data_IF_902880652602
#
_entry.id   IF_902880652602
#
_cell.length_a   1.000
_cell.length_b   1.000
_cell.length_c   1.000
_cell.angle_alpha   90.00
_cell.angle_beta   90.00
_cell.angle_gamma   90.00
#
_symmetry.space_group_name_H-M   'P 1'
#
loop_
_entity.id
_entity.type
_entity.pdbx_description
1 polymer ?
#
# COMPACT_ATOMS: atom_id res chain seq x y z
N UNK A 1 70.54 92.09 -38.84
CA UNK A 1 70.93 92.42 -37.80
C UNK A 1 70.36 91.43 -36.83
N UNK A 2 70.97 89.98 -36.77
CA UNK A 2 71.86 89.95 -35.33
C UNK A 2 70.50 88.61 -35.18
N UNK A 3 70.98 87.76 -34.36
CA UNK A 3 71.63 87.11 -33.89
C UNK A 3 72.11 85.68 -33.84
N UNK A 4 73.18 84.88 -34.36
CA UNK A 4 73.17 83.30 -33.93
C UNK A 4 73.40 83.24 -32.39
N UNK A 5 73.34 82.28 -32.17
CA UNK A 5 73.70 81.35 -30.89
C UNK A 5 73.22 80.13 -30.41
N UNK A 6 73.91 78.68 -31.22
CA UNK A 6 75.00 78.35 -30.40
C UNK A 6 73.90 77.03 -28.89
N UNK A 7 73.41 76.24 -29.49
CA UNK A 7 73.23 75.24 -28.34
C UNK A 7 74.03 73.68 -28.64
N UNK A 8 75.41 74.19 -27.65
CA UNK A 8 75.57 72.66 -27.48
C UNK A 8 74.71 71.50 -26.86
N UNK A 9 75.00 70.32 -26.72
CA UNK A 9 75.46 69.11 -26.40
C UNK A 9 73.94 69.23 -24.83
N UNK A 10 73.57 68.06 -24.81
CA UNK A 10 73.38 67.44 -23.47
C UNK A 10 72.85 65.29 -24.19
N UNK A 11 73.89 65.18 -24.64
CA UNK A 11 73.69 63.26 -24.34
C UNK A 11 73.58 62.96 -23.46
N UNK A 12 72.40 63.00 -22.87
CA UNK A 12 72.48 61.91 -21.69
C UNK A 12 71.95 59.98 -21.99
N UNK A 13 72.42 59.19 -22.57
CA UNK A 13 72.77 58.42 -22.69
C UNK A 13 71.53 57.29 -21.40
N UNK A 14 70.53 57.31 -22.02
CA UNK A 14 69.32 56.61 -21.31
C UNK A 14 69.64 54.91 -21.65
N UNK A 15 70.12 54.12 -20.79
CA UNK A 15 70.30 52.65 -20.83
C UNK A 15 68.87 52.57 -21.07
N UNK A 16 68.68 51.79 -21.95
CA UNK A 16 67.55 50.73 -22.10
C UNK A 16 67.74 49.65 -21.34
N UNK A 17 67.25 49.33 -20.25
CA UNK A 17 67.22 47.91 -19.53
C UNK A 17 66.23 47.46 -20.62
N UNK A 18 66.35 46.49 -21.07
CA UNK A 18 65.58 45.29 -21.88
C UNK A 18 65.40 44.28 -20.76
N UNK A 19 64.01 44.65 -20.13
CA UNK A 19 63.75 43.50 -19.68
C UNK A 19 63.70 42.45 -21.04
N UNK A 20 63.86 41.04 -20.41
CA UNK A 20 63.45 39.83 -21.79
C UNK A 20 62.14 39.77 -21.50
N UNK A 21 61.88 39.94 -22.89
CA UNK A 21 60.33 39.66 -23.72
C UNK A 21 60.21 37.84 -23.82
N UNK A 22 61.19 37.69 -23.44
CA UNK A 22 61.20 35.81 -23.22
C UNK A 22 60.33 35.45 -22.06
N UNK A 23 60.98 35.56 -21.18
CA UNK A 23 60.38 34.97 -19.78
C UNK A 23 58.75 35.55 -19.39
N UNK A 24 58.06 36.72 -19.67
CA UNK A 24 56.63 36.94 -20.18
C UNK A 24 56.20 36.10 -21.27
N UNK A 25 57.20 35.64 -22.09
CA UNK A 25 55.89 34.82 -23.08
C UNK A 25 55.89 33.02 -22.74
N UNK A 26 56.89 32.91 -21.97
CA UNK A 26 57.38 31.53 -21.00
C UNK A 26 56.11 31.55 -20.38
N UNK A 27 55.98 32.12 -19.34
CA UNK A 27 54.97 32.29 -18.35
C UNK A 27 53.69 32.42 -19.09
N UNK A 28 53.56 32.91 -20.18
CA UNK A 28 52.41 33.18 -20.39
C UNK A 28 51.58 31.60 -20.97
N UNK A 29 52.99 30.86 -22.23
CA UNK A 29 52.46 29.97 -22.46
C UNK A 29 52.27 28.94 -21.38
N UNK A 30 53.02 29.00 -20.14
CA UNK A 30 52.47 28.04 -18.82
C UNK A 30 51.48 28.12 -18.37
N UNK A 31 50.52 29.43 -18.30
CA UNK A 31 49.13 29.71 -17.65
C UNK A 31 48.16 29.06 -18.89
N UNK A 32 48.63 29.48 -20.06
CA UNK A 32 47.20 28.69 -21.14
C UNK A 32 47.64 27.26 -21.27
N UNK A 33 48.51 26.74 -21.24
CA UNK A 33 48.45 25.34 -20.91
C UNK A 33 47.85 24.82 -19.83
N UNK A 34 48.63 25.23 -18.68
CA UNK A 34 47.90 24.78 -17.26
C UNK A 34 45.91 25.48 -17.47
N UNK A 35 45.82 26.45 -18.09
CA UNK A 35 44.59 26.67 -18.57
C UNK A 35 43.92 25.50 -19.38
N UNK A 36 44.20 25.15 -20.26
CA UNK A 36 43.99 24.17 -21.33
C UNK A 36 43.76 23.20 -20.52
N UNK A 37 44.72 22.68 -19.59
CA UNK A 37 44.55 20.77 -18.92
C UNK A 37 43.28 21.30 -17.88
N UNK A 38 43.05 22.17 -17.63
CA UNK A 38 41.98 22.56 -16.31
C UNK A 38 40.96 22.60 -17.32
N UNK A 39 41.02 23.24 -18.27
CA UNK A 39 39.37 23.51 -19.29
C UNK A 39 39.60 21.88 -19.91
N UNK A 40 40.57 20.88 -19.96
CA UNK A 40 40.44 19.59 -20.67
C UNK A 40 39.75 19.13 -19.69
N UNK A 41 40.56 18.94 -18.48
CA UNK A 41 39.87 18.10 -16.81
C UNK A 41 38.02 18.11 -17.06
N UNK A 42 38.06 19.89 -16.89
CA UNK A 42 36.50 20.24 -16.49
C UNK A 42 35.52 19.46 -17.83
N UNK A 43 36.16 19.11 -18.72
CA UNK A 43 35.40 18.69 -19.80
C UNK A 43 35.04 17.49 -19.65
N UNK A 44 36.02 17.13 -19.58
CA UNK A 44 36.19 15.15 -19.98
C UNK A 44 35.46 14.32 -18.21
N UNK A 45 35.31 15.15 -17.36
CA UNK A 45 34.81 15.30 -15.90
C UNK A 45 33.14 15.36 -16.30
N UNK A 46 32.95 16.54 -16.64
CA UNK A 46 31.47 16.53 -17.17
C UNK A 46 30.53 15.85 -18.07
N UNK A 47 31.57 15.28 -19.41
CA UNK A 47 31.33 14.22 -19.96
C UNK A 47 31.31 12.41 -19.34
N UNK A 48 31.32 12.22 -18.25
CA UNK A 48 31.02 11.76 -17.08
C UNK A 48 30.18 11.34 -16.83
N UNK A 49 28.68 12.62 -16.78
CA UNK A 49 27.93 12.25 -15.46
C UNK A 49 26.84 12.76 -17.06
N UNK A 50 25.71 11.94 -16.99
CA UNK A 50 24.30 12.50 -17.44
C UNK A 50 23.02 13.05 -16.52
N UNK A 51 22.40 14.35 -16.68
CA UNK A 51 21.90 14.77 -16.24
C UNK A 51 20.40 14.80 -16.88
N UNK A 52 19.48 15.20 -16.10
CA UNK A 52 17.93 15.99 -16.86
C UNK A 52 17.59 16.40 -15.65
N UNK A 53 16.47 17.30 -16.26
CA UNK A 53 15.96 18.74 -15.81
C UNK A 53 14.18 17.75 -15.84
N UNK A 54 14.05 16.60 -16.44
CA UNK A 54 12.40 16.30 -16.34
C UNK A 54 13.04 15.43 -15.17
N UNK A 55 12.99 15.55 -13.68
CA UNK A 55 12.90 14.74 -12.77
C UNK A 55 12.07 15.19 -11.41
N UNK A 56 11.62 14.26 -10.85
CA UNK A 56 10.54 14.92 -9.82
C UNK A 56 10.64 14.23 -8.61
N UNK A 57 10.02 14.10 -7.49
CA UNK A 57 9.95 13.41 -6.24
C UNK A 57 8.74 12.96 -6.42
N UNK A 58 8.58 11.92 -6.13
CA UNK A 58 7.62 10.67 -5.68
C UNK A 58 7.64 9.73 -4.85
N UNK A 59 6.39 9.36 -4.31
CA UNK A 59 5.95 8.18 -3.28
C UNK A 59 4.86 7.66 -3.29
N UNK A 60 4.75 5.98 -2.60
CA UNK A 60 3.35 5.44 -2.87
C UNK A 60 2.27 6.62 -1.92
N UNK A 61 1.40 6.94 -2.26
CA UNK A 61 0.09 7.50 -1.73
C UNK A 61 -0.49 6.33 -1.40
N UNK A 62 -1.44 6.17 -0.64
CA UNK A 62 -2.69 5.53 0.07
C UNK A 62 -3.79 6.21 0.46
N UNK A 63 -4.74 5.84 -0.44
CA UNK A 63 -6.16 6.41 -0.24
C UNK A 63 -6.64 6.06 0.80
N UNK A 64 -7.35 6.77 1.93
CA UNK A 64 -7.88 5.90 2.97
C UNK A 64 -9.32 5.98 3.00
N UNK A 65 -9.93 5.08 2.32
CA UNK A 65 -11.84 5.06 2.17
C UNK A 65 -12.19 3.83 3.12
N UNK A 66 -13.03 4.14 3.79
CA UNK A 66 -14.42 3.37 4.38
C UNK A 66 -14.99 2.05 3.61
N UNK A 67 -14.82 0.86 4.80
CA UNK A 67 -15.45 -0.69 4.26
C UNK A 67 -16.85 -0.84 4.13
N UNK A 68 -17.59 0.50 5.14
CA UNK A 68 -18.79 0.42 4.95
C UNK A 68 -19.28 2.10 4.79
N UNK A 69 -20.92 2.05 4.63
CA UNK A 69 -21.34 3.32 4.27
C UNK A 69 -22.10 3.67 5.39
N UNK A 70 -22.16 5.23 5.27
CA UNK A 70 -22.70 5.90 6.67
C UNK A 70 -22.41 7.35 6.68
N UNK A 71 -22.87 8.11 8.08
CA UNK A 71 -22.52 9.28 8.24
C UNK A 71 -21.70 9.31 9.12
N UNK A 72 -20.65 10.46 9.05
CA UNK A 72 -19.51 10.61 9.63
C UNK A 72 -19.68 11.31 11.16
N UNK A 73 -19.76 10.44 12.11
CA UNK A 73 -19.70 10.88 13.93
C UNK A 73 -19.07 12.09 13.90
N UNK A 74 -17.35 11.64 13.76
CA UNK A 74 -16.46 12.70 14.48
C UNK A 74 -15.20 12.00 13.10
N UNK A 75 -14.13 13.05 13.19
CA UNK A 75 -12.87 13.27 12.21
C UNK A 75 -11.84 13.71 12.76
N UNK A 76 -10.76 12.72 13.42
CA UNK A 76 -10.00 13.06 14.38
C UNK A 76 -8.80 13.70 13.52
N UNK A 77 -8.60 13.61 12.62
CA UNK A 77 -7.07 14.36 11.93
C UNK A 77 -7.44 15.69 11.00
N UNK A 78 -6.31 16.40 10.95
CA UNK A 78 -6.47 17.77 10.45
C UNK A 78 -5.63 17.73 9.14
N UNK A 79 -5.90 18.82 7.87
CA UNK A 79 -4.92 18.68 6.65
C UNK A 79 -3.77 18.96 7.22
N UNK A 80 -2.17 18.06 6.91
CA UNK A 80 -1.52 18.29 6.62
C UNK A 80 -0.62 17.55 8.25
N UNK A 81 -1.64 17.02 9.05
CA UNK A 81 -1.23 16.67 10.05
C UNK A 81 -0.36 14.89 9.84
N UNK A 82 0.50 14.76 10.73
CA UNK A 82 0.98 13.43 10.46
C UNK A 82 0.56 12.32 11.36
N UNK A 83 0.18 11.05 10.71
CA UNK A 83 -0.50 10.14 11.78
C UNK A 83 0.27 8.76 11.46
N UNK A 84 -0.11 7.87 13.01
CA UNK A 84 0.42 7.15 12.76
C UNK A 84 0.20 5.57 11.91
N UNK A 85 0.96 4.47 11.84
CA UNK A 85 -0.45 3.23 11.19
C UNK A 85 -1.02 3.41 12.67
N UNK A 86 -2.13 3.02 12.43
CA UNK A 86 -3.09 2.52 13.57
C UNK A 86 -3.77 3.34 14.17
N UNK A 87 -3.57 4.77 14.14
CA UNK A 87 -4.01 5.72 14.56
C UNK A 87 -5.88 5.93 13.79
N UNK A 88 -7.03 5.91 15.15
CA UNK A 88 -8.31 6.64 14.72
C UNK A 88 -8.53 7.68 13.93
N UNK A 89 -8.99 7.60 12.90
CA UNK A 89 -8.95 8.90 11.54
C UNK A 89 -10.27 9.65 11.92
N UNK A 90 -11.22 8.19 11.50
CA UNK A 90 -13.06 9.20 11.63
C UNK A 90 -13.89 7.67 11.98
N UNK A 91 -14.81 7.89 12.45
CA UNK A 91 -15.98 7.07 13.35
C UNK A 91 -17.53 7.67 12.37
N UNK A 92 -17.44 6.99 11.77
CA UNK A 92 -18.93 6.37 11.06
C UNK A 92 -20.42 6.21 12.25
N UNK A 93 -21.33 6.85 12.01
CA UNK A 93 -22.00 6.45 12.81
C UNK A 93 -22.31 4.95 13.19
N UNK A 94 -22.35 4.31 14.45
CA UNK A 94 -22.00 2.63 14.47
C UNK A 94 -23.64 2.27 15.09
N UNK A 95 -25.02 2.86 15.43
CA UNK A 95 -25.90 2.66 15.73
C UNK A 95 -26.82 1.40 14.66
N UNK A 96 -26.77 1.77 13.51
CA UNK A 96 -27.85 0.74 12.72
C UNK A 96 -26.46 -0.13 12.72
N UNK A 97 -24.99 -0.43 13.07
CA UNK A 97 -24.33 -1.81 13.17
C UNK A 97 -24.35 -2.56 14.44
N UNK A 98 -24.44 -1.62 15.74
CA UNK A 98 -25.15 -2.39 16.72
C UNK A 98 -26.30 -3.10 16.85
N UNK A 99 -27.22 -2.40 16.14
CA UNK A 99 -28.63 -2.87 15.75
C UNK A 99 -28.15 -4.08 15.25
N UNK A 100 -27.96 -4.11 13.97
CA UNK A 100 -27.67 -5.56 13.49
C UNK A 100 -26.76 -6.33 14.37
N UNK A 101 -26.18 -6.09 14.70
CA UNK A 101 -25.24 -7.25 15.58
C UNK A 101 -25.74 -7.43 16.50
N UNK A 102 -26.64 -7.03 17.36
CA UNK A 102 -27.58 -7.43 18.29
C UNK A 102 -28.92 -8.41 17.80
N UNK A 103 -29.07 -8.22 16.59
CA UNK A 103 -29.96 -8.86 16.12
C UNK A 103 -29.39 -10.15 15.46
N UNK A 104 -28.11 -10.33 14.84
CA UNK A 104 -27.78 -10.91 14.71
C UNK A 104 -26.74 -12.18 15.74
N UNK A 105 -26.77 -11.08 16.75
CA UNK A 105 -26.36 -11.92 17.98
C UNK A 105 -27.87 -13.43 18.58
N UNK A 106 -28.84 -12.05 18.91
CA UNK A 106 -30.01 -12.75 19.35
C UNK A 106 -30.37 -14.21 18.34
N UNK A 107 -30.51 -14.29 17.51
CA UNK A 107 -30.27 -15.17 16.21
C UNK A 107 -29.56 -16.14 16.40
N UNK A 108 -28.58 -15.71 16.27
CA UNK A 108 -27.33 -17.44 17.04
C UNK A 108 -27.76 -17.72 18.22
N UNK A 109 -28.09 -17.59 19.24
CA UNK A 109 -28.35 -17.61 20.58
C UNK A 109 -29.36 -18.42 20.27
N UNK A 110 -30.72 -18.41 20.19
CA UNK A 110 -31.93 -18.87 19.64
C UNK A 110 -31.57 -20.48 19.15
N UNK A 111 -30.87 -20.20 17.55
CA UNK A 111 -30.40 -21.46 16.59
C UNK A 111 -29.60 -22.15 17.66
N UNK A 112 -28.57 -21.94 18.43
CA UNK A 112 -27.72 -22.41 19.45
C UNK A 112 -28.92 -23.51 20.76
N UNK A 113 -29.74 -22.90 21.15
CA UNK A 113 -31.05 -23.07 21.84
C UNK A 113 -31.78 -24.13 21.32
N UNK A 114 -32.36 -24.25 20.11
CA UNK A 114 -32.60 -24.89 19.27
C UNK A 114 -32.10 -26.29 19.14
N UNK A 115 -30.75 -26.51 18.67
CA UNK A 115 -29.57 -27.23 18.79
C UNK A 115 -29.71 -27.88 19.91
N UNK A 116 -29.54 -27.56 21.27
CA UNK A 116 -29.45 -27.75 22.54
C UNK A 116 -30.71 -28.62 23.37
N UNK A 117 -31.71 -28.19 22.44
CA UNK A 117 -33.23 -28.56 23.00
C UNK A 117 -33.15 -29.96 22.11
N UNK A 118 -32.78 -29.87 20.37
CA UNK A 118 -32.98 -31.32 19.77
C UNK A 118 -32.11 -32.31 20.11
N UNK A 119 -30.75 -32.28 20.58
CA UNK A 119 -30.08 -33.01 21.35
C UNK A 119 -30.23 -33.66 22.76
N UNK A 120 -31.55 -32.55 23.32
CA UNK A 120 -31.81 -33.31 24.66
C UNK A 120 -33.11 -34.14 24.43
N UNK A 121 -33.82 -33.89 23.68
CA UNK A 121 -34.63 -35.14 22.78
C UNK A 121 -34.03 -35.93 22.15
N UNK A 122 -33.54 -35.78 21.44
CA UNK A 122 -32.70 -36.95 21.16
C UNK A 122 -32.03 -37.81 22.12
N UNK A 123 -31.56 -37.52 23.33
CA UNK A 123 -31.02 -38.48 24.25
C UNK A 123 -32.23 -38.97 25.31
N UNK A 124 -33.77 -38.21 25.27
CA UNK A 124 -34.50 -38.69 25.34
C UNK A 124 -35.26 -39.74 24.63
N UNK A 125 -34.97 -39.67 23.60
CA UNK A 125 -35.61 -41.14 22.84
C UNK A 125 -34.89 -42.15 22.62
N UNK A 126 -33.19 -42.11 22.80
CA UNK A 126 -32.69 -43.03 23.14
C UNK A 126 -32.98 -43.76 24.07
N UNK A 127 -33.16 -43.38 25.27
CA UNK A 127 -33.58 -43.87 27.02
C UNK A 127 -34.75 -44.85 26.88
N UNK A 128 -35.94 -43.89 26.26
CA UNK A 128 -37.15 -44.81 25.82
C UNK A 128 -37.04 -45.88 25.19
N UNK A 129 -36.49 -46.26 23.47
CA UNK A 129 -36.33 -47.06 23.17
C UNK A 129 -35.41 -48.11 23.76
N UNK A 130 -34.49 -48.05 24.60
CA UNK A 130 -33.44 -48.79 25.14
C UNK A 130 -34.64 -49.35 26.14
N UNK A 131 -35.49 -48.73 27.44
CA UNK A 131 -36.59 -49.06 27.89
C UNK A 131 -37.62 -50.09 27.05
N UNK A 132 -38.13 -49.83 26.02
CA UNK A 132 -39.14 -50.03 25.35
C UNK A 132 -38.46 -51.67 25.22
N UNK A 133 -37.58 -51.92 24.38
CA UNK A 133 -36.39 -52.86 24.06
C UNK A 133 -36.79 -54.43 24.87
N UNK A 134 -35.38 -53.55 26.29
CA UNK A 134 -35.95 -53.90 27.31
C UNK A 134 -37.48 -54.71 27.92
N UNK A 135 -38.27 -54.50 27.62
CA UNK A 135 -39.58 -54.41 27.87
C UNK A 135 -40.07 -55.30 26.92
N UNK A 136 -40.02 -55.45 25.77
CA UNK A 136 -40.43 -55.99 24.75
C UNK A 136 -39.37 -57.89 25.03
N UNK A 137 -38.40 -57.87 24.99
CA UNK A 137 -37.39 -59.03 25.42
C UNK A 137 -38.07 -59.66 26.49
N UNK A 138 -38.40 -58.83 27.42
CA UNK A 138 -38.69 -59.58 28.47
C UNK A 138 -40.61 -60.02 28.21
N UNK A 139 -41.30 -59.52 28.22
CA UNK A 139 -42.71 -60.06 27.53
C UNK A 139 -42.65 -61.29 26.24
N UNK A 140 -41.56 -61.22 25.28
CA UNK A 140 -41.64 -61.89 24.84
C UNK A 140 -41.02 -63.46 25.41
N UNK A 141 -40.05 -63.64 26.08
CA UNK A 141 -39.76 -65.07 27.03
C UNK A 141 -40.73 -65.35 28.06
N UNK A 142 -41.59 -64.09 28.66
CA UNK A 142 -42.86 -64.58 28.94
C UNK A 142 -44.06 -65.28 28.14
N UNK A 143 -44.28 -65.10 27.54
CA UNK A 143 -45.04 -65.15 26.08
C UNK A 143 -44.43 -66.64 25.67
N UNK A 144 -43.51 -66.88 25.19
CA UNK A 144 -42.69 -68.00 24.84
C UNK A 144 -43.35 -69.31 26.24
N UNK A 145 -42.98 -68.48 27.47
CA UNK A 145 -43.35 -69.91 28.67
C UNK A 145 -45.18 -69.71 29.18
N UNK A 146 -45.57 -69.42 28.63
CA UNK A 146 -47.15 -69.05 28.44
C UNK A 146 -47.77 -68.39 29.44
N UNK A 147 -46.65 -67.11 30.09
CA UNK A 147 -47.08 -66.80 31.65
C UNK A 147 -47.61 -65.65 31.13
N UNK A 148 -48.12 -64.94 29.89
CA UNK A 148 -48.60 -63.33 29.41
C UNK A 148 -49.53 -64.23 28.65
N UNK A 149 -50.43 -63.44 28.27
CA UNK A 149 -51.38 -63.03 26.89
C UNK A 149 -50.74 -62.77 25.98
N UNK A 150 -51.14 -63.53 24.49
CA UNK A 150 -50.03 -62.66 23.57
C UNK A 150 -50.60 -61.20 23.30
N UNK A 151 -52.06 -60.26 23.34
CA UNK A 151 -52.57 -59.48 23.46
C UNK A 151 -51.19 -58.59 24.16
N UNK A 152 -50.93 -58.46 25.35
CA UNK A 152 -49.76 -57.98 26.45
C UNK A 152 -48.67 -58.06 25.58
N UNK A 153 -48.21 -59.46 24.68
CA UNK A 153 -47.04 -59.35 23.95
C UNK A 153 -46.96 -58.32 23.15
N UNK A 154 -48.21 -58.45 21.85
CA UNK A 154 -48.64 -57.58 21.32
C UNK A 154 -48.52 -55.71 21.37
N UNK A 155 -49.09 -55.98 22.72
CA UNK A 155 -48.82 -54.22 23.05
C UNK A 155 -47.14 -54.04 23.34
N UNK A 156 -46.70 -55.42 24.17
CA UNK A 156 -45.27 -54.30 24.43
C UNK A 156 -44.34 -54.29 23.10
N UNK A 157 -44.56 -55.14 21.90
CA UNK A 157 -44.61 -54.71 20.39
C UNK A 157 -44.86 -53.68 19.72
N UNK A 158 -46.12 -52.72 19.86
CA UNK A 158 -46.35 -51.98 19.91
C UNK A 158 -45.53 -50.37 20.20
N UNK A 159 -45.62 -50.64 21.42
CA UNK A 159 -44.54 -49.64 22.71
C UNK A 159 -43.30 -49.70 21.49
N UNK A 160 -42.53 -50.54 21.53
CA UNK A 160 -40.99 -50.70 20.96
C UNK A 160 -40.94 -49.92 19.21
N UNK A 161 -42.37 -50.49 18.68
CA UNK A 161 -42.66 -49.99 17.48
C UNK A 161 -42.27 -48.39 17.62
N UNK A 162 -43.19 -47.45 17.90
CA UNK A 162 -43.91 -46.08 18.60
C UNK A 162 -42.62 -45.91 18.77
N UNK A 163 -41.71 -46.16 20.22
CA UNK A 163 -40.26 -45.66 20.50
C UNK A 163 -39.20 -45.61 19.62
N UNK A 164 -39.31 -46.54 18.45
CA UNK A 164 -38.18 -46.81 17.07
C UNK A 164 -38.75 -45.30 16.42
N UNK A 165 -40.11 -45.09 16.22
CA UNK A 165 -40.61 -44.46 14.93
C UNK A 165 -39.74 -42.71 15.88
N UNK A 166 -39.92 -42.86 17.50
CA UNK A 166 -39.97 -41.57 18.04
C UNK A 166 -38.24 -40.98 17.59
N UNK A 167 -37.89 -41.82 17.78
CA UNK A 167 -36.23 -42.10 17.95
C UNK A 167 -36.01 -41.71 16.24
N UNK A 168 -36.23 -42.36 15.50
CA UNK A 168 -36.16 -42.10 14.09
C UNK A 168 -36.40 -40.14 13.75
N UNK A 169 -37.41 -39.91 13.96
CA UNK A 169 -37.84 -38.46 13.97
C UNK A 169 -37.06 -37.70 15.21
N UNK A 170 -36.74 -37.86 16.24
CA UNK A 170 -35.64 -37.23 17.30
C UNK A 170 -34.43 -37.45 16.26
N UNK A 171 -33.90 -38.34 15.17
CA UNK A 171 -32.68 -38.46 14.60
C UNK A 171 -32.50 -37.47 13.26
N UNK A 172 -33.65 -37.23 12.94
CA UNK A 172 -34.00 -36.56 11.74
C UNK A 172 -34.10 -35.22 11.92
N UNK A 173 -34.12 -34.70 13.14
CA UNK A 173 -34.26 -33.12 14.10
C UNK A 173 -32.80 -32.53 13.53
N UNK A 174 -32.08 -33.59 14.20
CA UNK A 174 -31.07 -33.22 14.07
C UNK A 174 -29.65 -33.83 12.98
N UNK A 175 -30.17 -34.48 12.17
CA UNK A 175 -29.38 -35.46 10.98
C UNK A 175 -30.14 -35.24 10.02
N UNK A 176 -29.64 -34.31 8.92
CA UNK A 176 -30.18 -34.07 7.63
C UNK A 176 -29.06 -35.48 6.54
N UNK A 177 -29.08 -36.12 5.88
CA UNK A 177 -28.58 -36.59 5.39
C UNK A 177 -27.40 -37.31 5.29
N UNK A 178 -27.06 -38.27 4.59
CA UNK A 178 -25.63 -39.24 3.84
C UNK A 178 -24.10 -39.12 4.39
N UNK A 179 -24.36 -37.68 4.66
CA UNK A 179 -23.00 -37.41 5.19
C UNK A 179 -22.45 -36.97 6.33
N UNK A 180 -23.32 -37.62 7.38
CA UNK A 180 -22.80 -37.35 9.16
C UNK A 180 -22.89 -35.86 9.48
N UNK A 181 -23.33 -34.80 8.29
CA UNK A 181 -23.30 -33.11 9.02
C UNK A 181 -24.40 -33.11 9.11
N UNK A 182 -24.55 -32.73 10.59
CA UNK A 182 -25.57 -32.42 11.42
C UNK A 182 -26.66 -30.85 10.95
N UNK A 183 -27.63 -31.03 10.41
CA UNK A 183 -28.00 -29.83 9.60
C UNK A 183 -28.20 -28.57 10.74
N UNK A 184 -28.46 -28.76 12.71
CA UNK A 184 -28.39 -28.32 13.18
C UNK A 184 -27.15 -27.46 13.96
N UNK A 185 -25.66 -28.23 13.36
CA UNK A 185 -24.52 -27.98 13.61
C UNK A 185 -24.34 -26.80 11.96
N UNK A 186 -24.84 -26.93 10.96
CA UNK A 186 -24.84 -26.32 9.81
C UNK A 186 -25.60 -25.13 10.25
N UNK A 187 -26.98 -24.72 10.56
CA UNK A 187 -27.20 -23.87 10.90
C UNK A 187 -26.63 -23.38 12.09
N UNK A 188 -26.30 -23.70 13.17
CA UNK A 188 -25.26 -22.68 13.94
C UNK A 188 -24.38 -22.16 13.22
N UNK A 189 -23.26 -22.95 12.62
CA UNK A 189 -22.33 -22.02 11.47
C UNK A 189 -22.88 -21.19 10.70
N UNK A 190 -24.03 -21.06 10.15
CA UNK A 190 -24.84 -20.29 9.29
C UNK A 190 -24.99 -19.02 10.24
N UNK A 191 -25.63 -19.08 11.21
CA UNK A 191 -25.87 -17.84 12.04
C UNK A 191 -24.60 -17.50 13.07
N UNK A 192 -23.40 -18.47 13.17
CA UNK A 192 -22.59 -17.79 13.83
C UNK A 192 -21.56 -16.84 12.40
N UNK A 193 -21.58 -17.21 11.60
CA UNK A 193 -21.00 -16.78 10.31
C UNK A 193 -21.54 -15.09 10.26
N UNK A 194 -23.05 -15.32 9.91
CA UNK A 194 -23.92 -13.99 10.08
C UNK A 194 -23.82 -12.89 11.60
N UNK A 195 -23.57 -13.28 12.69
CA UNK A 195 -22.98 -12.50 13.89
C UNK A 195 -21.46 -12.08 13.36
N UNK A 196 -20.57 -13.20 13.06
CA UNK A 196 -18.89 -12.08 12.90
C UNK A 196 -19.41 -11.39 11.96
N UNK A 197 -20.04 -11.56 10.92
CA UNK A 197 -19.85 -10.56 10.06
C UNK A 197 -20.52 -9.15 10.14
N UNK A 198 -21.85 -9.07 10.85
CA UNK A 198 -22.54 -8.13 11.46
C UNK A 198 -21.21 -7.52 12.29
N UNK A 199 -20.70 -8.36 13.54
CA UNK A 199 -19.61 -7.37 14.07
C UNK A 199 -18.25 -7.06 13.48
N UNK A 200 -17.98 -7.30 12.02
CA UNK A 200 -16.75 -6.79 11.41
C UNK A 200 -17.21 -5.98 11.12
N UNK A 201 -18.40 -5.75 10.25
CA UNK A 201 -19.29 -4.32 9.94
C UNK A 201 -19.53 -3.66 10.61
N UNK A 202 -19.71 -3.42 12.12
CA UNK A 202 -19.24 -2.75 13.12
C UNK A 202 -18.05 -2.16 13.27
N UNK A 203 -17.09 -3.28 13.28
CA UNK A 203 -15.45 -2.82 13.71
C UNK A 203 -14.70 -1.70 12.57
N UNK A 204 -15.62 -2.25 11.44
CA UNK A 204 -15.25 -0.84 10.16
C UNK A 204 -15.63 0.65 10.16
N UNK A 205 -17.17 0.80 11.20
CA UNK A 205 -17.10 1.95 11.35
C UNK A 205 -16.60 2.95 12.05
N UNK A 206 -15.12 2.13 12.70
CA UNK A 206 -13.60 3.09 13.16
C UNK A 206 -12.92 2.75 12.12
N UNK A 207 -12.25 3.90 11.75
CA UNK A 207 -11.75 4.08 10.65
C UNK A 207 -10.11 4.47 10.81
N UNK A 208 -9.20 3.57 10.52
CA UNK A 208 -8.10 3.78 11.24
C UNK A 208 -6.58 4.06 10.26
N UNK A 209 -5.79 4.84 10.22
CA UNK A 209 -4.58 5.06 9.62
C UNK A 209 -3.89 4.20 8.91
N UNK A 210 -4.15 3.09 7.25
CA UNK A 210 -3.37 1.58 7.13
C UNK A 210 -1.62 1.67 7.54
N UNK A 211 -0.98 3.30 7.14
CA UNK A 211 0.31 3.58 7.29
C UNK A 211 0.59 4.65 8.16
N UNK A 212 1.92 5.02 8.51
CA UNK A 212 2.18 6.20 8.95
C UNK A 212 2.34 7.04 7.26
N UNK A 213 2.13 8.77 7.87
CA UNK A 213 1.97 9.70 6.66
C UNK A 213 1.33 10.75 7.23
N UNK A 214 1.24 12.01 6.12
CA UNK A 214 0.69 12.84 6.39
C UNK A 214 -0.54 12.96 5.62
N UNK A 215 -1.64 13.84 5.84
CA UNK A 215 -2.70 13.75 5.73
C UNK A 215 -2.65 14.37 4.69
N UNK A 216 -3.54 14.35 3.32
CA UNK A 216 -3.35 15.27 1.94
C UNK A 216 -4.56 15.05 1.67
N UNK A 217 -5.25 16.38 1.09
CA UNK A 217 -6.80 15.83 0.29
C UNK A 217 -7.37 15.59 1.03
N UNK A 218 -8.05 16.24 2.28
CA UNK A 218 -8.61 15.82 2.98
C UNK A 218 -10.05 16.17 2.64
N UNK A 219 -11.05 15.47 2.30
CA UNK A 219 -12.34 15.44 1.56
C UNK A 219 -13.89 15.19 2.59
N UNK A 220 -13.26 14.50 3.64
CA UNK A 220 -14.07 13.77 5.25
C UNK A 220 -14.71 15.17 6.00
N UNK A 221 -15.61 15.52 6.47
CA UNK A 221 -16.03 16.49 7.73
C UNK A 221 -17.34 15.80 8.52
N UNK A 222 -17.32 15.80 9.35
CA UNK A 222 -18.61 15.39 10.64
C UNK A 222 -19.77 16.24 9.82
N UNK A 223 -20.61 15.02 10.20
CA UNK A 223 -22.06 14.78 9.36
C UNK A 223 -22.05 14.29 7.80
N UNK A 224 -20.55 14.23 7.08
CA UNK A 224 -21.14 13.81 5.78
C UNK A 224 -21.17 12.82 5.74
N UNK A 225 -22.40 12.29 4.52
CA UNK A 225 -22.67 10.71 4.24
C UNK A 225 -21.63 10.25 3.55
N UNK A 226 -20.91 9.48 3.64
CA UNK A 226 -19.62 8.60 2.82
C UNK A 226 -20.34 7.20 2.35
N UNK A 227 -19.79 6.68 1.31
CA UNK A 227 -20.35 5.25 0.72
C UNK A 227 -18.48 4.47 1.01
N UNK A 228 -18.78 3.13 1.17
CA UNK A 228 -17.95 2.46 0.66
C UNK A 228 -17.32 2.22 -0.21
N UNK A 229 -15.65 2.64 -0.40
CA UNK A 229 -14.76 2.75 -1.41
C UNK A 229 -14.44 4.13 -1.49
N UNK A 230 -15.23 4.81 -1.23
CA UNK A 230 -15.01 6.35 -1.28
C UNK A 230 -13.94 6.35 -0.23
N UNK A 231 -13.31 7.85 -1.43
CA UNK A 231 -11.60 8.10 -0.62
C UNK A 231 -12.41 9.58 0.26
N UNK A 232 -11.55 8.87 1.95
CA UNK A 232 -11.66 10.62 2.45
C UNK A 232 -10.41 11.20 2.46
N UNK A 233 -9.41 10.93 2.29
CA UNK A 233 -8.56 11.40 2.10
C UNK A 233 -6.83 10.80 1.73
N UNK A 234 -6.16 11.50 1.32
CA UNK A 234 -4.66 9.91 0.95
C UNK A 234 -3.66 10.88 1.77
N UNK A 235 -3.17 9.51 2.31
CA UNK A 235 -1.91 9.30 3.06
C UNK A 235 -0.52 9.29 2.76
N UNK A 236 0.25 10.40 2.84
CA UNK A 236 1.81 10.88 1.55
C UNK A 236 2.60 10.37 2.86
N UNK A 237 3.22 9.10 2.51
CA UNK A 237 4.51 8.63 3.74
C UNK A 237 5.53 9.44 3.92
N UNK A 238 6.17 9.59 4.23
CA UNK A 238 8.01 9.80 4.24
C UNK A 238 8.94 9.16 3.38
N UNK A 239 8.34 8.01 3.51
CA UNK A 239 9.61 7.37 2.02
C UNK A 239 9.50 8.18 0.24
N UNK A 240 10.66 8.68 -0.23
CA UNK A 240 10.50 9.31 -0.87
C UNK A 240 11.41 8.83 -1.74
N UNK A 241 11.36 9.17 -3.14
CA UNK A 241 12.54 8.75 -4.64
C UNK A 241 12.22 9.89 -5.56
N UNK A 242 13.43 9.41 -6.21
CA UNK A 242 13.04 10.42 -7.52
C UNK A 242 13.08 9.57 -8.71
N UNK A 243 12.09 9.99 -9.65
CA UNK A 243 11.60 9.77 -10.87
C UNK A 243 11.95 10.78 -11.48
N UNK A 244 13.36 10.38 -12.60
CA UNK A 244 13.90 10.84 -13.41
C UNK A 244 13.88 10.29 -15.07
N UNK A 245 12.99 10.94 -15.69
CA UNK A 245 13.15 11.04 -17.41
C UNK A 245 14.09 11.04 -18.07
N UNK A 246 15.03 10.09 -18.46
CA UNK A 246 16.43 10.74 -18.91
C UNK A 246 15.92 9.95 -20.87
N UNK A 247 16.78 11.07 -21.43
CA UNK A 247 16.40 10.70 -22.81
C UNK A 247 16.78 8.95 -23.73
N UNK A 248 16.79 8.43 -24.13
CA UNK A 248 17.50 6.78 -24.54
C UNK A 248 18.48 6.64 -24.98
N UNK A 249 18.86 8.09 -25.51
CA UNK A 249 20.55 8.16 -25.72
C UNK A 249 21.39 8.66 -24.39
N UNK A 250 21.01 8.79 -23.30
CA UNK A 250 21.25 8.75 -22.12
C UNK A 250 21.71 7.87 -21.06
N UNK A 251 20.56 6.92 -21.60
CA UNK A 251 21.23 5.51 -20.84
C UNK A 251 22.10 4.85 -21.52
N UNK A 252 23.04 5.31 -21.95
CA UNK A 252 24.15 4.44 -22.55
C UNK A 252 25.23 4.18 -21.10
N UNK A 253 25.26 3.18 -20.35
CA UNK A 253 26.05 2.57 -19.61
C UNK A 253 25.77 3.52 -18.36
N UNK A 254 23.87 3.53 -18.23
CA UNK A 254 23.56 3.40 -16.68
C UNK A 254 23.05 2.33 -16.62
N UNK A 255 22.91 1.99 -15.43
CA UNK A 255 23.06 0.46 -14.57
C UNK A 255 22.31 0.33 -12.97
N UNK A 256 21.34 0.04 -12.41
CA UNK A 256 21.42 0.32 -11.12
C UNK A 256 22.72 -0.06 -10.54
N UNK A 257 22.30 0.53 -9.21
CA UNK A 257 23.87 0.79 -8.12
C UNK A 257 24.09 1.86 -8.75
N UNK A 258 24.38 2.47 -9.41
CA UNK A 258 24.98 3.67 -9.84
C UNK A 258 25.40 5.27 -9.03
N UNK A 259 25.71 5.99 -8.70
CA UNK A 259 25.81 6.79 -7.54
C UNK A 259 25.23 8.01 -8.28
N UNK A 260 24.44 8.65 -7.47
CA UNK A 260 23.48 10.01 -8.19
C UNK A 260 23.73 11.36 -7.24
N UNK A 261 23.67 12.65 -8.06
CA UNK A 261 24.25 13.16 -7.13
C UNK A 261 22.81 14.45 -7.43
N UNK A 262 21.70 14.03 -6.45
CA UNK A 262 20.73 14.78 -6.59
C UNK A 262 20.45 16.44 -5.85
N UNK A 263 19.82 17.45 -6.71
CA UNK A 263 20.25 19.25 -6.27
C UNK A 263 18.46 18.92 -6.59
N UNK A 264 17.75 19.55 -5.33
CA UNK A 264 16.26 19.71 -5.30
C UNK A 264 16.38 21.48 -5.49
N UNK A 265 15.57 21.96 -6.52
CA UNK A 265 15.35 23.13 -6.38
C UNK A 265 15.20 24.11 -5.51
N UNK A 266 14.31 23.25 -4.66
CA UNK A 266 13.85 24.05 -3.19
C UNK A 266 14.98 24.14 -1.89
N UNK A 267 16.14 23.57 -2.41
CA UNK A 267 17.57 23.47 -1.99
C UNK A 267 18.82 23.51 -2.17
N UNK A 268 18.83 24.66 -2.88
CA UNK A 268 19.70 24.95 -4.16
C UNK A 268 21.27 24.34 -3.69
N UNK A 269 21.26 24.53 -2.09
CA UNK A 269 22.89 24.45 -1.47
C UNK A 269 23.35 23.02 -0.95
N UNK A 270 22.36 22.37 -0.99
CA UNK A 270 22.35 20.97 -0.52
C UNK A 270 22.18 19.87 -2.04
N UNK A 271 23.63 19.27 -2.17
CA UNK A 271 23.69 17.99 -3.11
C UNK A 271 23.31 16.70 -1.84
N UNK A 272 22.26 15.98 -2.40
CA UNK A 272 21.68 15.05 -1.88
C UNK A 272 22.35 13.42 -2.33
N UNK A 273 23.16 12.49 -1.89
CA UNK A 273 23.22 11.31 -2.15
C UNK A 273 22.28 10.32 -2.57
N UNK A 274 22.34 9.98 -3.96
CA UNK A 274 21.66 8.53 -4.34
C UNK A 274 21.70 7.48 -5.07
N UNK A 275 20.89 6.29 -5.28
CA UNK A 275 21.80 5.70 -6.43
C UNK A 275 20.47 5.01 -7.11
N UNK A 276 21.27 5.00 -8.93
CA UNK A 276 19.97 3.83 -9.54
C UNK A 276 19.64 2.77 -8.86
N UNK A 277 18.28 2.60 -8.79
CA UNK A 277 17.26 1.82 -7.83
C UNK A 277 16.67 0.81 -9.05
N UNK A 278 16.55 1.13 -10.34
CA UNK A 278 15.80 0.35 -11.41
C UNK A 278 15.53 1.68 -12.13
N UNK A 279 16.27 1.39 -13.70
CA UNK A 279 15.48 1.70 -14.92
C UNK A 279 14.08 1.15 -15.59
N UNK A 280 13.33 1.80 -16.18
CA UNK A 280 12.09 1.57 -16.24
C UNK A 280 12.22 0.53 -18.12
N UNK A 281 11.35 -0.81 -18.26
CA UNK A 281 11.92 -1.08 -19.19
C UNK A 281 10.75 -0.62 -20.61
N UNK A 282 10.08 -0.03 -20.30
CA UNK A 282 9.01 0.82 -21.52
C UNK A 282 9.30 2.07 -21.55
N UNK A 283 9.01 2.98 -22.25
CA UNK A 283 8.94 4.43 -22.75
C UNK A 283 7.75 4.92 -21.89
N UNK A 284 7.77 6.08 -21.11
CA UNK A 284 6.93 6.94 -20.93
C UNK A 284 5.28 6.74 -21.04
N UNK A 285 5.19 7.02 -22.74
CA UNK A 285 4.81 6.69 -23.75
C UNK A 285 4.06 5.69 -23.74
N UNK A 286 4.88 4.36 -23.47
CA UNK A 286 4.09 3.15 -23.55
C UNK A 286 3.43 2.34 -22.62
N UNK A 287 4.32 3.50 -21.54
CA UNK A 287 3.37 2.88 -20.09
C UNK A 287 1.96 3.68 -20.04
N UNK A 288 2.11 4.60 -20.61
CA UNK A 288 0.45 5.79 -21.01
C UNK A 288 -0.63 4.85 -20.77
N UNK A 289 -1.93 5.03 -20.00
CA UNK A 289 -3.06 4.23 -20.38
C UNK A 289 -3.66 4.42 -21.25
N UNK A 290 -3.38 5.74 -22.02
CA UNK A 290 -3.77 6.07 -23.49
C UNK A 290 -2.42 6.67 -23.86
N UNK A 291 -1.84 5.90 -24.84
CA UNK A 291 -0.65 6.44 -25.56
C UNK A 291 -1.07 6.88 -26.67
N UNK A 292 -0.29 7.72 -26.91
CA UNK A 292 -0.34 9.00 -28.55
C UNK A 292 -0.29 8.29 -29.42
N UNK A 293 -1.55 7.77 -29.80
CA UNK A 293 -1.75 7.88 -31.39
C UNK A 293 -1.03 8.86 -32.39
N UNK A 294 -0.11 8.74 -33.35
CA UNK A 294 0.41 9.52 -34.51
C UNK A 294 -0.60 8.98 -35.71
N UNK A 295 -1.77 9.87 -35.76
CA UNK A 295 -2.49 9.67 -37.11
C UNK A 295 -1.91 10.16 -38.00
N UNK A 296 -1.02 11.16 -37.70
CA UNK A 296 -0.60 12.04 -39.51
C UNK A 296 0.70 10.90 -39.76
N UNK A 297 0.34 10.71 -40.99
CA UNK A 297 1.65 9.80 -41.55
C UNK A 297 2.70 9.86 -41.78
N UNK A 298 3.40 10.99 -41.37
CA UNK A 298 5.08 10.85 -41.33
C UNK A 298 5.19 10.80 -39.90
N UNK A 299 6.29 9.72 -40.35
CA UNK A 299 7.52 9.30 -39.14
C UNK A 299 8.00 9.63 -39.14
N UNK A 300 7.80 10.93 -37.79
CA UNK A 300 8.73 11.80 -37.52
C UNK A 300 9.77 11.06 -36.17
N UNK A 301 10.90 10.69 -35.94
CA UNK A 301 12.15 9.63 -35.23
C UNK A 301 11.84 11.17 -33.69
N UNK A 302 11.00 10.81 -32.99
CA UNK A 302 10.90 11.58 -31.55
C UNK A 302 12.01 10.79 -30.71
N UNK A 303 13.04 11.51 -29.76
CA UNK A 303 13.54 10.65 -28.52
C UNK A 303 12.63 10.97 -27.99
N UNK A 304 12.35 9.20 -27.49
CA UNK A 304 11.66 9.02 -26.22
C UNK A 304 12.23 9.11 -24.87
N UNK A 305 11.15 9.30 -23.67
CA UNK A 305 11.99 9.45 -22.42
C UNK A 305 11.64 8.07 -22.05
N UNK A 306 12.92 7.82 -20.67
CA UNK A 306 12.29 6.70 -20.27
C UNK A 306 12.46 6.84 -18.48
N UNK A 307 11.97 6.64 -17.84
CA UNK A 307 12.08 6.93 -16.40
C UNK A 307 13.03 6.07 -15.90
N UNK A 308 13.88 6.93 -14.69
CA UNK A 308 14.60 6.12 -14.18
C UNK A 308 14.37 6.48 -12.61
N UNK A 309 14.57 4.95 -11.57
CA UNK A 309 14.07 5.38 -10.36
C UNK A 309 15.09 5.65 -9.47
N UNK A 310 15.42 6.34 -8.70
CA UNK A 310 16.63 6.86 -8.05
C UNK A 310 16.41 6.74 -6.58
N UNK A 311 16.88 5.96 -5.70
CA UNK A 311 16.49 6.20 -4.24
C UNK A 311 17.62 6.48 -3.43
N UNK A 312 17.36 7.51 -2.42
CA UNK A 312 18.34 8.12 -1.74
C UNK A 312 19.15 7.28 -0.58
N UNK A 313 20.06 7.93 -1.02
CA UNK A 313 21.26 7.10 0.11
C UNK A 313 21.37 7.27 1.27
N UNK A 314 21.19 9.22 1.67
CA UNK A 314 21.15 9.28 3.15
C UNK A 314 20.07 9.22 3.58
N UNK A 315 19.69 8.80 4.96
CA UNK A 315 18.61 9.54 5.79
C UNK A 315 18.19 10.79 5.76
N UNK A 316 17.54 11.05 5.46
CA UNK A 316 16.67 12.30 5.01
C UNK A 316 16.19 13.12 6.22
N UNK A 317 17.01 13.50 7.35
CA UNK A 317 16.55 14.70 8.44
C UNK A 317 15.28 15.48 7.91
N UNK A 318 14.07 14.66 8.19
CA UNK A 318 13.00 15.28 7.81
C UNK A 318 12.38 16.49 8.72
N UNK A 319 13.11 16.87 9.70
CA UNK A 319 12.73 18.26 10.54
C UNK A 319 13.92 19.30 9.95
N UNK A 320 14.92 19.05 9.29
CA UNK A 320 15.74 19.92 8.11
C UNK A 320 15.13 20.49 7.09
N UNK A 321 14.84 19.34 6.00
CA UNK A 321 14.83 18.84 4.47
C UNK A 321 12.68 18.49 4.65
N UNK A 322 11.88 19.66 4.43
CA UNK A 322 10.74 18.86 3.83
C UNK A 322 10.67 18.45 2.85
N UNK A 323 11.27 17.20 2.31
CA UNK A 323 11.26 16.62 0.91
C UNK A 323 9.57 16.45 0.63
N UNK A 324 8.69 16.61 -0.34
CA UNK A 324 7.47 16.43 -0.52
C UNK A 324 7.38 15.83 -2.04
N UNK A 325 6.75 14.92 -2.77
CA UNK A 325 6.22 14.58 -4.09
C UNK A 325 6.30 16.11 -4.84
N UNK A 326 6.07 15.61 -5.84
CA UNK A 326 5.79 16.47 -6.91
C UNK A 326 7.20 17.52 -7.17
N UNK A 327 8.20 17.91 -5.76
CA UNK A 327 9.05 18.84 -5.94
C UNK A 327 10.02 18.34 -7.53
N UNK A 328 10.49 19.63 -7.94
CA UNK A 328 11.61 19.44 -8.63
C UNK A 328 13.34 18.99 -8.88
N UNK A 329 13.41 18.27 -9.56
CA UNK A 329 14.98 17.42 -8.90
C UNK A 329 15.99 17.86 -10.26
N UNK A 330 17.26 17.70 -10.62
CA UNK A 330 18.10 17.43 -11.20
C UNK A 330 19.11 16.56 -10.54
N UNK A 331 18.76 15.44 -10.95
CA UNK A 331 19.94 13.94 -10.94
C UNK A 331 20.77 14.97 -12.02
N UNK A 332 22.46 14.29 -11.22
CA UNK A 332 23.38 13.93 -12.14
C UNK A 332 24.00 12.03 -11.66
N UNK A 333 23.71 11.79 -12.76
CA UNK A 333 24.58 10.28 -12.71
C UNK A 333 25.74 9.96 -12.97
N UNK A 334 26.43 9.17 -12.39
CA UNK A 334 28.03 8.87 -12.87
C UNK A 334 27.92 7.52 -13.54
N UNK A 335 28.19 7.83 -14.94
CA UNK A 335 28.24 6.55 -16.22
C UNK A 335 29.46 6.26 -16.37
N UNK A 336 30.55 6.60 -16.30
CA UNK A 336 32.17 6.33 -16.16
C UNK A 336 32.91 6.40 -14.73
#
# INVERSE_FOLDING_TARGET
>A
MEEKEIQEQNVQEKETTKKPKGIKRIIASVVIAGLLVGAGFYVVNEMQYESTDDAYVDTTTVNVSPRVSGQIEEVFVKDNQFVHAGDLVAIIDDADYKIKLDQSDANYEKIKLDQSNAKANLVAAESNIALAKKDLERYRNLYEQGAVSKQTFDAAQVKYDSAQANLTQANQALFSDKNGQTVADTNLKTAKAAKDKAALDLSYTKIYAPQSGTVSSRRVEKGMWVTAGSPLFTLVPEDVWVVANFKENQLRGMHPGQPVDIKIDTYPNKVFKGKIDSIQRASGAKSSLFPPENAVGSFVKIVQRIPVKIVFTEEIDTNKYNIVPGMSVVPKVKVK
#
